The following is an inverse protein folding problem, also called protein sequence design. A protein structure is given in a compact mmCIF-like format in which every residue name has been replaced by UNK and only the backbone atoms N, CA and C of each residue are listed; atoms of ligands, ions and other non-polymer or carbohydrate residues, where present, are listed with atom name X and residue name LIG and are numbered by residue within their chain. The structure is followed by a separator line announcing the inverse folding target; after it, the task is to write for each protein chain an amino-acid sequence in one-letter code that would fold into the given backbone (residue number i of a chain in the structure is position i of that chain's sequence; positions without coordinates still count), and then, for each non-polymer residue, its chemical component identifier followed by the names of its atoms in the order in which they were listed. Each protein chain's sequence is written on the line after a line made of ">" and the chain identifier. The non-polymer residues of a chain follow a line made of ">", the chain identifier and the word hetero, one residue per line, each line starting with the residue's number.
data_IF_288684845632
#
_entry.id   IF_288684845632
#
_cell.length_a   1.000
_cell.length_b   1.000
_cell.length_c   1.000
_cell.angle_alpha   90.00
_cell.angle_beta   90.00
_cell.angle_gamma   90.00
#
_symmetry.space_group_name_H-M   'P 1'
#
loop_
_entity.id
_entity.type
_entity.pdbx_description
1 polymer ?
#
# COMPACT_ATOMS: atom_id res chain seq x y z
N UNK A 1 20.71 0.11 -25.08
CA UNK A 1 19.35 1.01 -25.61
C UNK A 1 18.72 0.55 -26.67
N UNK A 2 19.23 -1.14 -26.69
CA UNK A 2 18.22 -1.83 -27.88
C UNK A 2 16.94 -2.83 -27.10
N UNK A 3 17.33 -2.60 -25.77
CA UNK A 3 16.24 -3.70 -25.56
C UNK A 3 14.75 -3.35 -25.52
N UNK A 4 14.44 -2.18 -24.79
CA UNK A 4 13.63 -1.48 -24.75
C UNK A 4 12.63 -1.25 -25.82
N UNK A 5 12.80 -1.24 -26.78
CA UNK A 5 11.86 -1.05 -28.10
C UNK A 5 11.52 -2.37 -28.07
N UNK A 6 12.22 -3.82 -28.05
CA UNK A 6 11.74 -5.26 -28.21
C UNK A 6 10.91 -5.39 -27.69
N UNK A 7 10.56 -5.24 -26.22
CA UNK A 7 9.69 -5.35 -25.12
C UNK A 7 8.21 -4.75 -25.26
N UNK A 8 8.25 -3.81 -26.27
CA UNK A 8 6.95 -3.25 -26.05
C UNK A 8 5.88 -3.94 -27.46
N UNK A 9 6.45 -4.60 -28.28
CA UNK A 9 6.08 -5.87 -29.07
C UNK A 9 5.76 -6.99 -29.10
N UNK A 10 5.81 -7.20 -27.59
CA UNK A 10 5.62 -8.54 -26.72
C UNK A 10 4.27 -8.47 -26.14
N UNK A 11 3.67 -7.41 -25.41
CA UNK A 11 3.22 -6.94 -24.31
C UNK A 11 1.69 -6.22 -25.26
N UNK A 12 0.72 -6.96 -25.25
CA UNK A 12 -0.45 -5.92 -25.78
C UNK A 12 -1.25 -5.75 -24.84
N UNK A 13 -1.70 -5.20 -24.62
CA UNK A 13 -3.35 -4.65 -23.55
C UNK A 13 -4.22 -4.58 -24.81
N UNK A 14 -5.24 -5.67 -24.66
CA UNK A 14 -5.97 -6.77 -25.82
C UNK A 14 -7.66 -5.21 -25.17
N UNK A 15 -8.20 -5.05 -24.21
CA UNK A 15 -9.00 -4.14 -23.12
C UNK A 15 -8.89 -3.80 -21.80
N UNK A 16 -9.42 -2.93 -21.28
CA UNK A 16 -9.47 -2.48 -20.23
C UNK A 16 -11.09 -3.06 -20.00
N UNK A 17 -11.05 -4.17 -18.99
CA UNK A 17 -12.20 -4.80 -18.40
C UNK A 17 -13.34 -4.22 -17.77
N UNK A 18 -12.27 -3.55 -16.36
CA UNK A 18 -13.05 -2.41 -15.48
C UNK A 18 -12.18 -1.65 -15.44
N UNK A 19 -12.10 -0.02 -15.34
CA UNK A 19 -11.49 0.93 -15.09
C UNK A 19 -11.13 1.00 -13.49
N UNK A 20 -9.97 1.55 -13.00
CA UNK A 20 -9.23 1.52 -12.16
C UNK A 20 -9.64 2.89 -11.57
N UNK A 21 -9.25 3.23 -10.37
CA UNK A 21 -9.63 4.11 -9.57
C UNK A 21 -8.90 5.53 -9.23
N UNK A 22 -9.23 6.62 -9.57
CA UNK A 22 -7.50 7.68 -9.51
C UNK A 22 -6.87 8.04 -10.91
N UNK A 23 -5.64 8.87 -10.81
CA UNK A 23 -5.64 9.29 -12.35
C UNK A 23 -4.03 8.69 -12.49
N UNK A 24 -3.38 8.10 -11.16
CA UNK A 24 -2.24 7.66 -11.27
C UNK A 24 -2.24 6.34 -11.70
N UNK A 25 -0.82 5.78 -12.39
CA UNK A 25 -0.92 4.23 -12.45
C UNK A 25 0.20 3.59 -11.37
N UNK A 26 0.03 2.56 -11.46
CA UNK A 26 1.04 1.49 -10.50
C UNK A 26 2.81 1.99 -10.13
N UNK A 27 3.31 2.80 -9.27
CA UNK A 27 5.12 2.93 -8.92
C UNK A 27 5.85 2.00 -9.37
N UNK A 28 6.61 2.29 -10.08
CA UNK A 28 7.88 1.27 -10.39
C UNK A 28 8.60 0.43 -9.41
N UNK A 29 8.56 1.36 -7.96
CA UNK A 29 8.88 0.58 -6.58
C UNK A 29 7.81 0.39 -5.58
N UNK A 30 6.92 0.31 -6.26
CA UNK A 30 5.35 -0.27 -5.45
C UNK A 30 5.45 -2.17 -5.31
N UNK A 31 4.83 -1.95 -4.31
CA UNK A 31 4.54 -4.01 -3.94
C UNK A 31 3.09 -3.73 -4.12
N UNK A 32 2.65 -4.40 -5.42
CA UNK A 32 1.44 -4.76 -6.20
C UNK A 32 0.64 -5.85 -5.39
N UNK A 33 -0.29 -5.46 -5.28
CA UNK A 33 -1.19 -6.90 -4.84
C UNK A 33 -2.06 -6.98 -5.51
N UNK A 34 -2.33 -8.27 -6.79
CA UNK A 34 -2.93 -8.44 -8.16
C UNK A 34 -3.50 -10.09 -8.02
N UNK A 35 -5.00 -9.75 -8.59
CA UNK A 35 -5.50 -11.51 -9.16
C UNK A 35 -5.10 -11.39 -10.60
N UNK A 36 -4.47 -12.53 -11.25
CA UNK A 36 -4.51 -13.06 -12.09
C UNK A 36 -4.81 -14.19 -12.52
N UNK A 37 -5.16 -14.54 -13.66
CA UNK A 37 -5.90 -15.38 -14.70
C UNK A 37 -5.08 -15.64 -15.70
N UNK A 38 -4.05 -16.78 -16.27
CA UNK A 38 -3.74 -17.23 -17.08
C UNK A 38 -4.70 -18.03 -18.20
N UNK A 39 -4.79 -18.24 -19.29
CA UNK A 39 -5.03 -19.10 -20.26
C UNK A 39 -4.67 -18.58 -21.67
N UNK A 40 -4.92 -20.19 -22.44
CA UNK A 40 -4.56 -20.33 -23.31
C UNK A 40 -5.26 -19.25 -24.47
N UNK A 41 -5.15 -19.05 -25.69
CA UNK A 41 -5.33 -18.51 -27.46
C UNK A 41 -7.17 -19.07 -27.24
N UNK A 42 -7.22 -20.28 -26.65
CA UNK A 42 -7.93 -21.45 -27.11
C UNK A 42 -9.56 -21.41 -25.85
N UNK A 43 -8.80 -20.53 -25.04
CA UNK A 43 -10.08 -20.33 -24.02
C UNK A 43 -9.38 -21.12 -22.33
N UNK A 44 -8.67 -21.84 -23.11
CA UNK A 44 -8.38 -22.72 -21.77
C UNK A 44 -7.49 -22.44 -20.44
N UNK A 45 -8.43 -22.24 -19.51
CA UNK A 45 -7.52 -21.99 -18.50
C UNK A 45 -6.50 -22.05 -17.55
N UNK A 46 -5.13 -21.95 -17.70
CA UNK A 46 -4.06 -22.42 -16.66
C UNK A 46 -3.97 -22.20 -15.86
N UNK A 47 -4.02 -21.08 -15.07
CA UNK A 47 -3.98 -20.49 -13.52
C UNK A 47 -5.10 -19.61 -13.46
N UNK A 48 -5.42 -19.52 -12.06
CA UNK A 48 -6.60 -18.15 -11.87
C UNK A 48 -6.28 -18.36 -10.39
N UNK A 49 -5.68 -17.31 -9.61
CA UNK A 49 -5.65 -16.77 -8.31
C UNK A 49 -6.86 -16.19 -7.51
N UNK A 50 -7.85 -15.95 -8.73
CA UNK A 50 -9.45 -15.37 -8.27
C UNK A 50 -10.09 -16.51 -7.37
N UNK A 51 -9.90 -18.11 -7.86
CA UNK A 51 -10.60 -19.21 -7.45
C UNK A 51 -10.45 -19.67 -5.77
N UNK A 52 -8.98 -19.11 -5.23
CA UNK A 52 -8.36 -18.85 -3.83
C UNK A 52 -9.69 -17.76 -2.97
N UNK A 53 -9.59 -16.67 -3.59
CA UNK A 53 -9.57 -15.29 -3.55
C UNK A 53 -8.82 -14.66 -2.43
N UNK A 54 -6.93 -15.47 -2.95
CA UNK A 54 -5.97 -14.45 -2.27
C UNK A 54 -5.33 -13.96 -3.37
N UNK A 55 -5.33 -12.43 -3.04
CA UNK A 55 -4.20 -12.64 -4.01
C UNK A 55 -2.84 -12.46 -3.93
N UNK A 56 -2.17 -12.31 -5.16
CA UNK A 56 -0.49 -12.68 -5.11
C UNK A 56 0.20 -11.10 -4.92
N UNK A 57 0.87 -11.02 -4.03
CA UNK A 57 1.84 -10.64 -3.69
C UNK A 57 3.53 -9.91 -4.72
N UNK A 58 3.47 -8.98 -5.29
CA UNK A 58 4.47 -8.91 -5.99
C UNK A 58 5.32 -7.37 -6.05
N UNK A 59 6.57 -7.66 -5.74
CA UNK A 59 7.37 -6.13 -5.67
C UNK A 59 8.11 -5.71 -6.82
N UNK A 60 7.68 -4.91 -7.22
CA UNK A 60 7.75 -4.26 -9.35
C UNK A 60 9.25 -4.22 -9.22
N UNK A 61 10.40 -3.93 -8.14
CA UNK A 61 11.59 -4.08 -8.45
C UNK A 61 12.21 -5.06 -7.96
N UNK A 62 11.57 -6.18 -8.11
CA UNK A 62 12.44 -7.36 -7.52
C UNK A 62 12.43 -8.19 -8.97
N UNK A 63 13.43 -9.12 -8.81
CA UNK A 63 13.73 -9.91 -10.65
C UNK A 63 12.99 -10.92 -10.62
N UNK A 64 12.20 -11.36 -9.28
CA UNK A 64 11.16 -12.26 -9.41
C UNK A 64 10.05 -12.74 -10.63
N UNK A 65 9.54 -11.25 -10.99
CA UNK A 65 8.25 -11.31 -11.88
C UNK A 65 8.86 -11.08 -12.99
N UNK A 66 8.12 -11.45 -14.40
CA UNK A 66 8.67 -11.48 -15.39
C UNK A 66 8.87 -10.10 -15.51
N UNK A 67 9.15 -9.13 -17.14
CA UNK A 67 9.39 -7.73 -17.14
C UNK A 67 8.41 -7.68 -17.89
N UNK A 68 7.45 -8.67 -18.71
CA UNK A 68 6.21 -8.41 -19.26
C UNK A 68 5.17 -8.28 -18.49
N UNK A 69 5.25 -9.03 -17.20
CA UNK A 69 4.21 -9.10 -16.48
C UNK A 69 4.37 -7.80 -15.40
N UNK A 70 5.73 -7.36 -15.45
CA UNK A 70 5.61 -6.18 -14.78
C UNK A 70 5.08 -4.62 -15.47
N UNK A 71 5.31 -4.93 -16.98
CA UNK A 71 4.61 -3.54 -17.64
C UNK A 71 3.27 -3.76 -17.47
N UNK A 72 2.63 -4.84 -17.81
CA UNK A 72 1.14 -4.74 -17.26
C UNK A 72 0.91 -4.00 -15.84
N UNK A 73 1.56 -4.65 -15.07
CA UNK A 73 0.48 -4.12 -13.55
C UNK A 73 1.27 -2.35 -13.77
N UNK A 74 2.50 -1.88 -14.11
CA UNK A 74 2.88 -0.75 -13.86
C UNK A 74 1.63 0.27 -15.14
N UNK A 75 0.97 -0.14 -16.07
CA UNK A 75 0.05 0.05 -16.98
C UNK A 75 -1.17 0.45 -16.21
N UNK A 76 -1.41 -0.01 -15.09
CA UNK A 76 -2.34 -0.06 -14.39
C UNK A 76 -2.96 0.90 -13.26
N UNK A 77 -4.21 0.93 -13.03
CA UNK A 77 -4.85 1.89 -12.15
C UNK A 77 -5.07 1.06 -10.90
N UNK A 78 -5.49 1.27 -9.63
CA UNK A 78 -5.82 0.42 -8.41
C UNK A 78 -7.36 0.14 -8.52
N UNK A 79 -8.02 -1.23 -8.57
CA UNK A 79 -8.87 -1.52 -8.89
C UNK A 79 -9.07 -2.26 -10.16
N UNK A 80 -8.29 -1.66 -11.30
CA UNK A 80 -8.57 -1.87 -12.88
C UNK A 80 -8.24 -3.73 -13.27
N UNK A 81 -9.28 -3.85 -13.83
CA UNK A 81 -9.14 -5.38 -14.50
C UNK A 81 -8.91 -5.36 -15.57
N UNK A 82 -7.87 -5.98 -16.48
CA UNK A 82 -7.21 -5.57 -17.76
C UNK A 82 -6.78 -6.97 -18.61
N UNK A 83 -7.25 -7.16 -19.67
CA UNK A 83 -6.95 -8.36 -20.43
C UNK A 83 -5.50 -7.95 -21.06
N UNK A 84 -4.60 -8.76 -21.03
CA UNK A 84 -3.17 -8.55 -21.99
C UNK A 84 -3.03 -9.65 -22.57
N UNK A 85 -2.30 -9.50 -24.17
CA UNK A 85 -1.82 -10.70 -24.81
C UNK A 85 -0.34 -10.87 -24.25
N UNK A 86 0.17 -11.51 -24.24
CA UNK A 86 1.99 -11.63 -23.98
C UNK A 86 2.64 -12.80 -24.98
N UNK A 87 3.06 -12.30 -25.88
CA UNK A 87 3.75 -13.29 -26.99
C UNK A 87 5.34 -14.09 -26.08
N UNK A 88 5.39 -15.36 -26.27
CA UNK A 88 6.16 -16.35 -26.16
C UNK A 88 7.47 -16.28 -26.94
N UNK A 89 8.67 -16.25 -26.12
CA UNK A 89 9.91 -15.83 -27.32
C UNK A 89 10.11 -17.44 -27.26
N UNK A 90 10.32 -17.84 -28.29
CA UNK A 90 10.72 -19.40 -28.95
C UNK A 90 12.87 -19.50 -28.23
N UNK A 91 13.79 -18.82 -28.08
CA UNK A 91 14.77 -18.52 -27.46
C UNK A 91 14.67 -19.30 -26.39
N UNK A 92 14.15 -19.31 -25.51
CA UNK A 92 13.73 -19.45 -24.01
C UNK A 92 14.06 -21.01 -23.33
N UNK A 93 14.10 -22.06 -24.82
CA UNK A 93 14.69 -23.17 -24.21
C UNK A 93 15.34 -23.40 -23.32
N UNK A 94 16.38 -22.56 -23.36
CA UNK A 94 17.68 -23.12 -22.26
C UNK A 94 17.54 -22.56 -21.06
N UNK A 95 16.60 -21.34 -20.59
CA UNK A 95 16.70 -20.98 -19.30
C UNK A 95 15.35 -21.11 -18.40
N UNK A 96 15.36 -22.38 -18.48
CA UNK A 96 13.94 -23.20 -17.43
C UNK A 96 13.90 -22.57 -16.37
N UNK A 97 14.25 -21.10 -16.26
CA UNK A 97 13.63 -20.79 -14.55
C UNK A 97 13.39 -19.43 -14.20
N UNK A 98 12.68 -18.70 -15.40
CA UNK A 98 11.74 -17.56 -15.01
C UNK A 98 10.48 -16.89 -15.57
N UNK A 99 9.33 -18.05 -15.78
CA UNK A 99 8.30 -17.76 -16.06
C UNK A 99 7.67 -18.30 -14.18
N UNK A 100 6.59 -17.57 -13.77
CA UNK A 100 6.10 -18.15 -12.48
C UNK A 100 5.02 -19.45 -12.62
N UNK A 101 6.02 -20.26 -13.31
CA UNK A 101 4.99 -21.28 -13.56
C UNK A 101 5.71 -22.62 -12.93
N UNK A 102 6.91 -22.40 -11.88
CA UNK A 102 7.44 -23.51 -11.18
C UNK A 102 6.28 -24.64 -10.57
N UNK A 103 5.05 -24.48 -10.42
CA UNK A 103 4.35 -25.43 -10.19
C UNK A 103 3.75 -25.92 -11.05
N UNK A 104 3.60 -26.02 -12.21
CA UNK A 104 3.05 -26.82 -12.83
C UNK A 104 3.29 -27.82 -13.71
N UNK A 105 2.53 -29.06 -13.39
CA UNK A 105 2.40 -30.37 -13.82
C UNK A 105 2.21 -30.69 -14.95
N UNK A 106 1.56 -28.96 -15.79
CA UNK A 106 1.26 -28.82 -16.82
C UNK A 106 1.66 -28.52 -17.70
N UNK A 107 3.11 -28.54 -17.45
CA UNK A 107 4.30 -28.04 -18.51
C UNK A 107 3.93 -28.23 -20.02
N UNK A 108 3.78 -29.59 -20.41
CA UNK A 108 4.13 -29.83 -21.59
C UNK A 108 2.93 -28.92 -22.97
N UNK A 109 1.65 -28.52 -22.53
CA UNK A 109 0.69 -28.17 -23.40
C UNK A 109 0.84 -26.59 -23.12
N UNK A 110 1.67 -25.98 -22.41
CA UNK A 110 2.36 -24.35 -21.98
C UNK A 110 3.01 -24.43 -23.08
N UNK A 111 3.27 -25.34 -23.73
CA UNK A 111 4.98 -25.39 -24.40
C UNK A 111 4.55 -25.16 -25.81
N UNK A 112 3.45 -25.59 -26.66
CA UNK A 112 3.16 -25.14 -27.71
C UNK A 112 2.23 -24.10 -28.10
N UNK A 113 2.07 -22.90 -27.58
CA UNK A 113 1.36 -22.23 -27.27
C UNK A 113 1.98 -20.54 -27.76
N UNK A 114 1.88 -19.95 -29.03
CA UNK A 114 2.77 -18.48 -29.15
C UNK A 114 2.42 -17.65 -28.63
N UNK A 115 1.22 -17.40 -27.86
CA UNK A 115 0.87 -16.11 -26.70
C UNK A 115 0.59 -16.88 -25.45
N UNK A 116 0.22 -16.31 -24.65
CA UNK A 116 -0.76 -16.43 -23.64
C UNK A 116 -2.03 -14.99 -23.38
N UNK A 117 -3.24 -15.23 -22.76
CA UNK A 117 -3.85 -14.24 -22.38
C UNK A 117 -4.08 -14.22 -21.07
N UNK A 118 -3.86 -13.22 -20.46
CA UNK A 118 -3.37 -12.56 -18.91
C UNK A 118 -4.63 -11.92 -18.38
N UNK A 119 -5.82 -12.35 -17.74
CA UNK A 119 -6.45 -11.35 -17.23
C UNK A 119 -6.52 -11.03 -15.74
N UNK A 120 -5.64 -9.31 -15.90
CA UNK A 120 -4.56 -9.30 -14.63
C UNK A 120 -5.61 -8.39 -13.64
N UNK A 121 -6.30 -8.21 -12.25
CA UNK A 121 -6.96 -7.19 -11.60
C UNK A 121 -6.18 -6.71 -10.57
N UNK A 122 -5.93 -5.14 -10.52
CA UNK A 122 -4.78 -4.67 -9.88
C UNK A 122 -5.38 -4.05 -8.80
N UNK A 123 -5.56 -5.11 -7.30
CA UNK A 123 -6.34 -4.84 -5.88
C UNK A 123 -5.70 -3.54 -5.04
N UNK A 124 -4.86 -3.37 -5.10
CA UNK A 124 -3.73 -2.27 -4.10
C UNK A 124 -2.44 -2.38 -4.93
N UNK A 125 -1.59 -1.46 -4.65
CA UNK A 125 -0.19 -1.26 -4.15
C UNK A 125 0.13 -0.16 -3.04
N UNK A 126 1.45 -0.78 -2.59
CA UNK A 126 2.15 -0.11 -1.62
C UNK A 126 3.46 1.07 -2.09
N UNK A 127 3.32 2.21 -1.76
CA UNK A 127 4.80 2.57 -1.94
C UNK A 127 6.15 2.28 -0.99
N UNK A 128 6.50 0.61 -1.50
CA UNK A 128 7.51 0.10 -0.49
C UNK A 128 8.76 -0.19 -1.67
N UNK A 129 10.06 0.41 -1.06
CA UNK A 129 11.24 0.18 -2.18
C UNK A 129 11.52 -1.14 -0.85
N UNK A 130 11.72 -2.51 -1.63
CA UNK A 130 12.23 -3.56 -1.23
C UNK A 130 13.63 -3.69 -0.45
N UNK A 131 13.79 -4.31 0.83
CA UNK A 131 15.38 -4.44 1.19
C UNK A 131 15.13 -6.25 1.30
N UNK A 132 15.98 -6.24 0.34
CA UNK A 132 16.96 -7.93 0.61
C UNK A 132 17.05 -7.94 2.02
N UNK A 133 16.22 -8.86 2.46
CA UNK A 133 16.60 -10.09 4.15
C UNK A 133 17.11 -11.32 3.59
N UNK A 134 17.93 -10.97 2.63
CA UNK A 134 18.55 -12.52 2.07
C UNK A 134 19.90 -12.69 2.93
N UNK A 135 20.47 -11.61 3.70
CA UNK A 135 21.75 -11.69 4.79
C UNK A 135 21.82 -11.87 6.22
N UNK A 136 20.17 -11.55 6.51
CA UNK A 136 20.15 -11.38 7.91
C UNK A 136 19.82 -12.51 8.64
N UNK A 137 20.69 -13.12 9.35
CA UNK A 137 20.27 -14.53 10.27
C UNK A 137 19.73 -14.82 11.47
N UNK A 138 19.76 -13.72 12.12
CA UNK A 138 19.66 -13.55 13.51
C UNK A 138 17.89 -12.56 14.13
N UNK A 139 17.49 -12.54 15.05
CA UNK A 139 16.34 -11.27 15.03
C UNK A 139 16.63 -10.68 15.59
N UNK A 140 18.10 -10.62 16.25
CA UNK A 140 18.46 -9.71 17.06
C UNK A 140 19.09 -8.38 15.81
N UNK A 141 19.90 -8.77 15.26
CA UNK A 141 20.68 -8.42 14.32
C UNK A 141 19.37 -7.59 12.76
N UNK A 142 18.23 -8.28 13.18
CA UNK A 142 17.03 -7.62 12.19
C UNK A 142 16.59 -6.56 13.23
N UNK A 143 16.37 -6.92 14.21
CA UNK A 143 15.88 -5.71 15.50
C UNK A 143 16.83 -4.37 15.57
N UNK A 144 18.38 -4.52 15.22
CA UNK A 144 19.27 -3.52 15.53
C UNK A 144 19.18 -2.59 14.34
N UNK A 145 18.94 -3.90 13.01
CA UNK A 145 18.81 -2.39 12.18
C UNK A 145 17.59 -1.56 11.91
N UNK A 146 16.57 -2.39 12.53
CA UNK A 146 15.17 -1.82 12.25
C UNK A 146 15.64 -0.23 13.51
N UNK A 147 16.32 -0.46 14.54
CA UNK A 147 16.39 0.36 14.98
C UNK A 147 17.39 1.69 14.12
N UNK A 148 18.45 1.26 13.73
CA UNK A 148 19.26 2.36 13.16
C UNK A 148 17.99 2.96 12.11
N UNK A 149 17.94 2.01 11.13
CA UNK A 149 16.24 2.68 10.07
C UNK A 149 15.82 3.85 10.80
N UNK A 150 14.70 3.48 12.11
CA UNK A 150 14.03 4.41 12.85
C UNK A 150 15.22 5.65 13.48
N UNK A 151 16.26 5.71 13.33
CA UNK A 151 16.95 6.91 13.30
C UNK A 151 17.33 7.57 12.13
N UNK A 152 17.28 6.76 10.93
CA UNK A 152 17.17 7.63 9.49
C UNK A 152 16.15 8.08 9.47
N UNK A 153 14.79 7.66 9.69
CA UNK A 153 13.75 7.81 9.66
C UNK A 153 13.31 9.01 10.59
N UNK A 154 13.79 9.10 11.86
CA UNK A 154 14.10 10.94 12.81
C UNK A 154 15.01 11.40 12.37
N UNK A 155 16.02 11.25 11.31
CA UNK A 155 16.73 12.67 11.19
C UNK A 155 15.86 13.57 9.95
N UNK A 156 15.57 12.07 8.79
CA UNK A 156 14.32 13.35 7.80
C UNK A 156 13.30 13.37 8.62
N UNK A 157 12.75 13.30 9.45
CA UNK A 157 11.24 13.99 10.00
C UNK A 157 11.78 15.20 10.69
N UNK A 158 12.97 15.20 10.98
CA UNK A 158 13.46 16.44 11.72
C UNK A 158 13.46 17.56 10.48
N UNK A 159 14.31 17.19 9.37
CA UNK A 159 14.22 17.81 8.41
C UNK A 159 13.41 18.23 7.91
N UNK A 160 12.09 17.80 7.98
CA UNK A 160 10.33 18.22 7.26
C UNK A 160 10.66 16.98 6.19
N UNK A 161 11.93 16.41 5.65
CA UNK A 161 11.79 15.34 4.54
C UNK A 161 10.95 14.67 4.83
N UNK A 162 9.41 14.29 5.05
CA UNK A 162 8.49 13.51 5.28
C UNK A 162 8.36 12.11 4.60
N UNK A 163 8.38 12.20 3.22
CA UNK A 163 8.58 11.48 2.38
C UNK A 163 9.38 10.31 2.09
N UNK A 164 10.69 10.76 3.11
CA UNK A 164 11.94 9.85 2.81
C UNK A 164 11.82 9.09 4.55
N UNK A 165 11.13 10.11 5.56
CA UNK A 165 11.39 9.55 7.08
C UNK A 165 10.44 8.29 7.00
N UNK A 166 9.19 8.25 6.06
CA UNK A 166 8.24 7.65 6.03
C UNK A 166 8.82 6.37 5.04
N UNK A 167 9.64 6.33 3.95
CA UNK A 167 10.50 5.21 3.51
C UNK A 167 11.22 4.27 4.93
N UNK A 168 11.87 5.67 5.10
CA UNK A 168 12.57 4.54 6.12
C UNK A 168 12.53 3.93 7.63
N UNK A 169 10.94 4.78 8.13
CA UNK A 169 10.27 4.09 8.83
C UNK A 169 9.59 2.92 8.23
N UNK A 170 9.29 2.68 7.39
CA UNK A 170 8.46 1.69 6.76
C UNK A 170 9.68 0.41 6.61
N UNK A 171 10.81 0.85 6.34
CA UNK A 171 11.64 -0.45 6.48
C UNK A 171 11.67 -0.49 7.74
N UNK A 172 12.32 0.03 8.85
CA UNK A 172 12.42 -0.41 9.99
C UNK A 172 10.97 -1.53 10.50
N UNK A 173 9.85 -1.44 10.02
CA UNK A 173 8.74 -1.79 9.92
C UNK A 173 9.08 -3.21 9.60
N UNK A 174 9.42 -3.33 8.19
CA UNK A 174 9.52 -4.92 7.95
C UNK A 174 10.73 -5.48 8.21
N UNK A 175 11.82 -5.16 8.90
CA UNK A 175 12.45 -5.69 9.50
C UNK A 175 11.99 -6.45 10.65
N UNK A 176 11.00 -6.12 11.58
CA UNK A 176 10.58 -6.61 12.44
C UNK A 176 9.47 -8.00 12.12
N UNK A 177 10.34 -8.77 13.12
CA UNK A 177 9.76 -10.24 12.83
C UNK A 177 8.36 -10.77 14.04
N UNK A 178 8.73 -9.55 15.01
CA UNK A 178 7.18 -9.88 16.22
C UNK A 178 6.82 -8.67 16.13
N UNK A 179 5.00 -9.26 16.19
CA UNK A 179 4.05 -8.43 16.38
C UNK A 179 4.05 -7.48 17.74
N UNK A 180 4.78 -7.51 18.89
CA UNK A 180 4.71 -7.19 19.99
C UNK A 180 6.19 -6.44 20.66
N UNK A 181 6.54 -5.99 20.02
CA UNK A 181 7.65 -4.83 20.09
C UNK A 181 7.35 -3.88 20.91
N UNK A 182 7.92 -3.06 21.38
CA UNK A 182 7.94 -1.69 21.79
C UNK A 182 8.45 -0.80 20.42
N UNK A 183 9.76 -1.37 19.77
CA UNK A 183 9.97 -0.57 18.51
C UNK A 183 8.93 -0.29 17.66
N UNK A 184 8.05 -2.06 17.56
CA UNK A 184 6.90 -1.56 16.18
C UNK A 184 5.98 -0.63 16.98
N UNK A 185 5.60 -0.12 17.92
CA UNK A 185 4.53 0.82 18.62
C UNK A 185 5.09 2.22 17.86
N UNK A 186 6.78 1.96 18.75
CA UNK A 186 7.26 3.63 17.93
C UNK A 186 7.02 4.04 16.84
N UNK A 187 7.23 3.04 15.82
CA UNK A 187 7.49 2.48 14.13
C UNK A 187 5.73 3.38 14.07
N UNK A 188 4.80 2.70 14.36
CA UNK A 188 3.71 2.40 13.78
C UNK A 188 3.05 4.01 14.34
N UNK A 189 3.86 4.70 15.04
CA UNK A 189 3.11 5.99 15.94
C UNK A 189 4.11 6.95 15.02
N UNK A 190 5.43 6.63 14.46
CA UNK A 190 5.95 7.87 13.57
C UNK A 190 5.15 7.90 12.09
N UNK A 191 5.02 6.60 11.91
CA UNK A 191 4.52 6.49 10.85
C UNK A 191 3.30 7.26 10.25
N UNK A 192 2.22 7.11 11.88
CA UNK A 192 1.61 7.99 11.40
C UNK A 192 1.36 9.63 11.87
N UNK A 193 2.57 10.03 12.21
CA UNK A 193 3.16 11.25 12.19
C UNK A 193 3.41 11.94 10.75
N UNK A 194 4.25 10.84 9.94
CA UNK A 194 3.81 11.26 8.38
C UNK A 194 3.05 11.72 7.28
N UNK A 195 1.85 10.53 7.75
CA UNK A 195 0.92 10.78 6.75
C UNK A 195 0.06 11.96 7.59
N UNK A 196 0.12 12.76 8.62
CA UNK A 196 -0.45 14.21 9.08
C UNK A 196 0.11 15.38 7.60
N UNK A 197 1.34 15.27 7.58
CA UNK A 197 1.74 16.10 6.77
C UNK A 197 1.88 15.89 5.22
N UNK A 198 1.63 14.60 4.76
CA UNK A 198 1.83 14.22 3.55
C UNK A 198 0.40 13.64 3.28
N UNK A 199 -1.12 14.50 3.76
CA UNK A 199 -2.09 14.70 3.18
C UNK A 199 -2.63 12.56 3.51
N UNK A 200 -2.33 11.90 3.48
CA UNK A 200 -2.20 10.30 3.72
C UNK A 200 -3.21 10.22 4.78
N UNK A 201 -4.48 10.75 4.98
CA UNK A 201 -5.06 10.53 6.68
C UNK A 201 -5.45 9.32 6.59
N UNK A 202 -6.14 8.09 5.61
CA UNK A 202 -6.25 7.32 5.95
C UNK A 202 -5.51 6.07 6.34
N UNK A 203 -4.16 6.55 5.79
CA UNK A 203 -3.00 5.60 6.33
C UNK A 203 -2.97 5.96 7.32
N UNK A 204 -2.84 7.15 8.12
CA UNK A 204 -2.36 7.57 9.61
C UNK A 204 -3.76 7.22 10.24
N UNK A 205 -4.69 7.12 10.26
CA UNK A 205 -6.08 6.32 10.80
C UNK A 205 -5.51 5.11 11.08
N UNK A 206 -5.47 4.39 9.90
CA UNK A 206 -4.80 2.57 10.38
C UNK A 206 -3.69 2.58 11.18
N UNK A 207 -2.85 3.03 11.01
CA UNK A 207 -1.51 2.75 11.68
C UNK A 207 -1.69 3.59 12.94
N UNK A 208 -2.44 4.69 13.46
CA UNK A 208 -2.86 4.99 14.77
C UNK A 208 -3.71 3.94 15.38
N UNK A 209 -4.64 3.51 14.44
CA UNK A 209 -5.56 2.46 15.03
C UNK A 209 -4.69 1.29 15.80
N UNK A 210 -3.62 0.76 14.73
CA UNK A 210 -2.47 -0.71 15.14
C UNK A 210 -2.12 -0.14 16.28
N UNK A 211 -1.55 1.30 16.47
CA UNK A 211 -1.03 1.93 17.34
C UNK A 211 -1.57 1.52 18.66
N UNK A 212 -2.92 1.84 18.87
CA UNK A 212 -4.20 1.35 19.89
C UNK A 212 -4.37 0.22 19.98
N UNK A 213 -4.39 -0.84 19.20
CA UNK A 213 -4.54 -2.26 19.48
C UNK A 213 -3.69 -2.50 20.43
N UNK A 214 -2.24 -2.37 20.30
CA UNK A 214 -0.96 -2.44 20.98
C UNK A 214 -0.91 -1.77 22.42
N UNK A 215 -1.34 -0.80 22.47
CA UNK A 215 -1.36 -0.25 23.42
C UNK A 215 -2.79 1.07 23.56
N UNK A 216 -3.62 0.80 24.09
CA UNK A 216 -4.92 1.18 24.11
C UNK A 216 -4.87 2.70 24.72
N UNK A 217 -4.01 3.11 26.15
CA UNK A 217 -3.82 4.12 25.78
C UNK A 217 -2.75 5.39 25.63
N UNK A 218 -2.47 5.10 24.30
CA UNK A 218 -1.63 5.70 23.51
C UNK A 218 -2.25 7.21 23.19
N UNK A 219 -1.89 8.24 23.87
CA UNK A 219 -2.31 9.90 24.07
C UNK A 219 -2.22 9.99 22.57
N UNK A 220 -0.55 10.17 21.93
CA UNK A 220 -0.05 10.47 20.90
C UNK A 220 -0.98 9.61 19.86
N UNK A 221 -1.18 8.57 19.86
CA UNK A 221 -1.88 7.80 18.64
C UNK A 221 -3.56 8.17 18.78
N UNK A 222 -4.21 8.71 19.81
CA UNK A 222 -5.37 9.21 19.71
C UNK A 222 -5.63 10.55 19.54
N UNK A 223 -4.32 11.72 19.34
CA UNK A 223 -4.34 13.33 18.90
C UNK A 223 -3.59 12.86 17.37
N UNK A 224 -2.87 12.25 17.34
CA UNK A 224 -2.95 12.15 15.53
C UNK A 224 -4.24 11.54 14.55
N UNK A 225 -4.66 11.12 15.23
CA UNK A 225 -5.64 9.80 14.35
C UNK A 225 -7.26 11.25 14.29
N UNK A 226 -7.26 11.63 15.54
CA UNK A 226 -8.30 12.81 15.70
C UNK A 226 -7.90 13.55 14.37
N UNK A 227 -6.80 13.83 14.63
CA UNK A 227 -6.06 14.95 13.99
C UNK A 227 -6.59 14.50 12.17
N UNK A 228 -6.07 13.36 11.97
CA UNK A 228 -6.49 13.10 10.67
C UNK A 228 -8.04 12.87 10.24
N UNK A 229 -8.95 12.40 11.51
CA UNK A 229 -10.30 12.87 11.04
C UNK A 229 -11.08 13.76 10.95
N UNK A 230 -10.19 14.55 11.98
CA UNK A 230 -10.49 16.39 11.84
C UNK A 230 -10.14 17.13 10.06
N UNK A 231 -8.97 16.65 9.42
CA UNK A 231 -8.57 17.02 8.31
C UNK A 231 -9.52 16.53 7.09
N UNK A 232 -10.45 15.05 7.62
CA UNK A 232 -11.48 14.58 6.64
C UNK A 232 -13.09 14.80 6.74
N UNK A 233 -12.98 15.89 7.73
CA UNK A 233 -14.09 16.64 8.11
C UNK A 233 -15.30 15.44 8.74
N UNK A 234 -14.76 14.62 9.24
CA UNK A 234 -15.28 13.69 10.24
C UNK A 234 -14.98 14.09 11.92
N UNK A 235 -15.55 14.83 12.02
CA UNK A 235 -15.77 15.46 13.90
C UNK A 235 -15.89 14.83 14.82
N UNK A 236 -17.36 14.06 14.16
CA UNK A 236 -17.67 12.82 15.35
C UNK A 236 -16.17 12.19 15.97
N UNK A 237 -16.25 11.35 14.87
CA UNK A 237 -14.74 10.39 15.39
C UNK A 237 -14.03 11.17 15.66
N UNK A 238 -13.43 12.36 15.33
CA UNK A 238 -12.39 13.33 15.62
C UNK A 238 -12.98 13.35 17.61
N UNK A 239 -13.76 13.92 17.69
CA UNK A 239 -14.54 14.29 18.90
C UNK A 239 -14.19 12.95 20.28
N UNK A 240 -14.43 11.91 19.37
CA UNK A 240 -14.28 10.53 20.18
C UNK A 240 -12.91 10.28 20.97
N UNK A 241 -11.89 10.52 19.90
CA UNK A 241 -10.71 10.19 20.07
C UNK A 241 -10.00 11.02 20.80
N UNK A 242 -10.01 12.63 20.97
CA UNK A 242 -9.85 13.26 21.67
C UNK A 242 -10.83 13.16 23.48
N UNK A 243 -11.93 13.29 23.24
CA UNK A 243 -12.68 12.40 24.72
C UNK A 243 -11.93 11.22 25.21
N UNK A 244 -11.78 9.92 25.13
CA UNK A 244 -10.92 9.10 25.31
C UNK A 244 -9.31 9.80 25.55
N UNK A 245 -8.60 10.59 25.05
CA UNK A 245 -7.35 11.03 25.31
C UNK A 245 -7.21 11.73 26.79
N UNK A 246 -8.64 12.56 27.06
CA UNK A 246 -8.83 13.38 27.86
C UNK A 246 -8.95 12.47 28.81
N UNK A 247 -10.03 11.55 28.94
CA UNK A 247 -10.20 10.47 30.19
C UNK A 247 -8.49 10.07 30.16
N UNK A 248 -7.90 9.72 29.87
CA UNK A 248 -6.74 9.36 30.39
C UNK A 248 -5.40 10.76 30.82
N UNK A 249 -5.52 11.64 30.47
CA UNK A 249 -4.62 12.97 30.33
C UNK A 249 -5.57 13.78 30.29
N UNK A 250 -6.36 14.36 31.91
CA UNK A 250 -7.44 15.26 31.41
C UNK A 250 -6.97 16.57 31.56
N UNK A 251 -5.43 16.93 31.76
CA UNK A 251 -4.67 17.94 31.95
C UNK A 251 -3.85 18.44 30.94
N UNK A 252 -3.88 17.78 29.64
CA UNK A 252 -3.04 17.63 28.76
C UNK A 252 -3.36 19.29 27.90
N UNK A 253 -2.78 19.85 27.81
CA UNK A 253 -3.45 21.75 27.34
C UNK A 253 -3.46 21.46 25.66
N UNK A 254 -2.21 20.51 24.89
CA UNK A 254 -2.74 20.22 23.50
C UNK A 254 -4.26 19.45 22.76
N UNK A 255 -4.68 18.55 23.99
CA UNK A 255 -5.51 17.83 23.78
C UNK A 255 -6.98 18.79 23.96
N UNK A 256 -7.06 19.50 25.15
CA UNK A 256 -8.01 20.99 25.65
C UNK A 256 -7.87 21.71 24.26
N UNK A 257 -6.95 22.06 23.71
CA UNK A 257 -6.59 22.94 22.46
C UNK A 257 -7.30 22.37 21.03
N UNK A 258 -7.02 21.24 21.00
CA UNK A 258 -7.64 20.27 19.80
C UNK A 258 -9.14 20.28 19.70
N UNK A 259 -9.93 19.60 21.22
CA UNK A 259 -11.02 19.83 21.36
C UNK A 259 -12.03 20.78 21.15
N UNK A 260 -11.41 21.83 21.77
CA UNK A 260 -11.76 23.21 21.48
C UNK A 260 -12.35 23.64 19.94
N UNK A 261 -10.98 22.97 18.80
CA UNK A 261 -10.63 23.05 17.39
C UNK A 261 -11.60 22.44 16.98
N UNK A 262 -11.75 21.11 17.26
CA UNK A 262 -12.79 20.02 16.78
C UNK A 262 -14.12 20.56 16.39
N UNK A 263 -14.48 21.32 18.18
CA UNK A 263 -15.60 21.54 18.16
C UNK A 263 -16.54 23.00 17.51
N UNK A 264 -15.53 23.90 17.49
CA UNK A 264 -15.41 24.93 16.48
C UNK A 264 -15.55 24.87 14.64
N UNK A 265 -15.21 23.35 14.51
CA UNK A 265 -15.09 23.33 12.77
C UNK A 265 -16.28 22.48 12.58
N UNK A 266 -17.00 21.56 13.85
CA UNK A 266 -18.23 20.83 13.77
C UNK A 266 -19.44 21.72 13.63
N UNK A 267 -19.33 22.76 14.93
CA UNK A 267 -20.33 23.76 14.60
C UNK A 267 -20.51 24.65 13.52
N UNK A 268 -19.22 24.95 12.37
CA UNK A 268 -19.26 25.84 11.44
C UNK A 268 -19.92 24.68 10.10
N UNK A 269 -19.61 23.67 10.26
CA UNK A 269 -19.91 22.59 9.00
C UNK A 269 -21.55 22.21 9.53
N UNK A 270 -22.17 22.23 10.71
CA UNK A 270 -23.33 22.33 10.82
C UNK A 270 -24.49 23.73 10.41
N UNK A 271 -23.70 24.26 11.31
CA UNK A 271 -24.47 25.79 9.94
C UNK A 271 -24.52 26.11 8.96
N UNK A 272 -23.14 25.65 8.35
CA UNK A 272 -23.53 25.54 6.85
C UNK A 272 -24.45 24.47 6.06
N UNK A 273 -24.45 23.40 6.37
CA UNK A 273 -25.50 22.59 6.22
C UNK A 273 -27.21 22.74 7.29
N UNK A 274 -27.55 23.78 8.16
CA UNK A 274 -28.50 24.60 8.19
C UNK A 274 -28.98 25.38 7.51
N UNK A 275 -28.12 26.26 6.47
CA UNK A 275 -28.03 27.28 5.48
C UNK A 275 -28.75 26.76 4.23
N UNK A 276 -27.80 25.63 4.00
CA UNK A 276 -27.67 24.82 2.81
C UNK A 276 -29.54 24.21 2.81
N UNK A 277 -30.13 23.51 3.99
CA UNK A 277 -31.10 23.19 4.29
C UNK A 277 -32.54 24.44 3.67
N UNK A 278 -32.27 24.81 4.57
CA UNK A 278 -33.00 26.44 3.98
C UNK A 278 -33.32 26.82 3.52
N UNK A 279 -31.85 27.10 2.14
CA UNK A 279 -32.39 27.48 1.02
C UNK A 279 -33.00 26.69 -0.17
N UNK A 280 -32.80 25.32 -0.04
CA UNK A 280 -33.10 24.33 -0.43
C UNK A 280 -34.76 24.13 -0.20
N UNK A 281 -35.66 24.59 0.83
CA UNK A 281 -37.19 24.75 1.29
C UNK A 281 -37.94 25.59 0.92
N UNK A 282 -37.02 26.95 0.72
CA UNK A 282 -37.37 28.24 0.50
C UNK A 282 -37.53 28.87 -1.35
#
# INVERSE_FOLDING_TARGET
>A
MLEASSLSDRVFKLNIIQHGNGAATCPQNATAYVHFSCSLETGKVIHDTRRLNKPERYELSSDQLSLELKLCILSMRVGEISCFKIKQVQHAARQKRKLHLQSFQRAQEALSCDAYIYEIELISHDLQPCYSTQNLTTEAERTQKASNKKEDGNLYFSQKEYKLAMKEYYIAYHLISCDRSELLETLLLNISACCIPLSLYDQGIHYCTRTLELDPNNIKAYYRRSTCYMKKQQYEEAQMDIVQALSIAPTNQALIKQQATIKTLQTKQDQQERRMYNKLFH
#
